data_IF_207983105784
#
_entry.id   IF_207983105784
#
_cell.length_a   1.000
_cell.length_b   1.000
_cell.length_c   1.000
_cell.angle_alpha   90.00
_cell.angle_beta   90.00
_cell.angle_gamma   90.00
#
_symmetry.space_group_name_H-M   'P 1'
#
loop_
_entity.id
_entity.type
_entity.pdbx_description
1 polymer ?
#
# COMPACT_ATOMS: atom_id res chain seq x y z
N UNK A 1 34.63 18.03 25.11
CA UNK A 1 33.72 18.28 23.82
C UNK A 1 33.58 17.01 23.30
N UNK A 2 32.16 16.54 23.66
CA UNK A 2 31.51 14.96 22.96
C UNK A 2 31.13 15.47 21.48
N UNK A 3 31.92 15.14 20.55
CA UNK A 3 31.36 15.13 19.00
C UNK A 3 29.66 15.18 19.01
N UNK A 4 29.48 15.59 17.91
CA UNK A 4 27.80 15.47 17.37
C UNK A 4 27.83 14.33 16.85
N UNK A 5 26.80 13.16 17.89
CA UNK A 5 26.40 11.89 17.10
C UNK A 5 25.70 11.81 15.76
N UNK A 6 26.62 11.22 14.82
CA UNK A 6 26.69 10.96 13.62
C UNK A 6 25.78 9.48 13.65
N UNK A 7 24.07 9.85 12.62
CA UNK A 7 23.27 8.79 12.39
C UNK A 7 24.23 7.87 11.46
N UNK A 8 24.89 6.68 11.90
CA UNK A 8 25.50 5.52 10.91
C UNK A 8 25.10 4.60 10.36
N UNK A 9 23.11 4.60 10.36
CA UNK A 9 22.22 3.83 9.83
C UNK A 9 22.24 3.94 8.15
N UNK A 10 22.82 3.18 7.20
CA UNK A 10 22.25 3.06 5.80
C UNK A 10 21.27 2.13 5.84
N UNK A 11 20.12 2.43 4.83
CA UNK A 11 18.91 2.02 4.33
C UNK A 11 19.22 2.08 2.98
N UNK A 12 18.77 1.20 2.24
CA UNK A 12 19.25 0.79 0.79
C UNK A 12 18.04 0.59 0.80
N UNK A 13 17.66 2.43 0.28
CA UNK A 13 16.04 2.21 -0.52
C UNK A 13 15.76 1.37 -1.91
N UNK A 14 14.44 1.79 -2.17
CA UNK A 14 14.40 0.90 -3.52
C UNK A 14 14.90 1.52 -4.52
N UNK A 15 14.91 1.32 -5.83
CA UNK A 15 15.63 1.58 -7.46
C UNK A 15 14.52 2.55 -7.37
N UNK A 16 13.37 2.68 -7.01
CA UNK A 16 11.85 4.11 -7.62
C UNK A 16 11.39 3.59 -8.83
N UNK A 17 11.41 2.16 -8.98
CA UNK A 17 10.42 1.16 -9.51
C UNK A 17 8.95 1.07 -8.89
N UNK A 18 8.24 0.92 -9.45
CA UNK A 18 6.69 0.67 -8.84
C UNK A 18 6.43 -0.57 -8.40
N UNK A 19 6.86 -0.92 -7.21
CA UNK A 19 6.15 -2.01 -6.20
C UNK A 19 8.18 -2.33 -5.97
N UNK A 20 8.11 -3.88 -5.53
CA UNK A 20 8.83 -4.19 -5.45
C UNK A 20 8.60 -5.81 -5.79
N UNK A 21 9.71 -6.59 -6.86
CA UNK A 21 9.52 -7.88 -6.80
C UNK A 21 10.47 -8.57 -5.91
N UNK A 22 10.85 -8.53 -5.43
CA UNK A 22 11.26 -8.69 -3.59
C UNK A 22 10.86 -8.54 -2.61
N UNK A 23 9.14 -9.51 -2.46
CA UNK A 23 8.71 -8.97 -1.44
C UNK A 23 9.32 -9.31 -0.21
N UNK A 24 10.55 -10.43 0.01
CA UNK A 24 10.97 -10.93 1.83
C UNK A 24 11.51 -9.61 1.90
N UNK A 25 12.75 -8.98 1.11
CA UNK A 25 13.24 -7.75 1.36
C UNK A 25 12.08 -6.23 1.92
N UNK A 26 10.60 -6.17 0.45
CA UNK A 26 9.73 -5.42 0.89
C UNK A 26 9.40 -5.58 2.54
N UNK A 27 8.09 -6.92 2.87
CA UNK A 27 7.99 -7.28 3.80
C UNK A 27 8.71 -6.80 5.40
N UNK A 28 10.28 -7.27 5.03
CA UNK A 28 11.16 -6.87 6.10
C UNK A 28 11.50 -5.43 6.28
N UNK A 29 11.57 -4.76 5.50
CA UNK A 29 11.44 -3.31 5.29
C UNK A 29 10.42 -2.73 6.11
N UNK A 30 8.96 -3.17 5.74
CA UNK A 30 7.54 -2.62 6.68
C UNK A 30 7.60 -3.15 7.57
N UNK A 31 8.09 -4.25 8.69
CA UNK A 31 8.38 -4.42 9.69
C UNK A 31 9.32 -3.68 10.37
N UNK A 32 10.73 -3.33 9.76
CA UNK A 32 11.42 -2.67 10.26
C UNK A 32 11.25 -1.53 10.65
N UNK A 33 9.97 -0.59 9.70
CA UNK A 33 9.55 0.74 9.62
C UNK A 33 8.73 1.10 10.78
N UNK A 34 7.83 -0.23 10.99
CA UNK A 34 6.51 -0.34 12.27
C UNK A 34 7.51 -0.43 13.74
N UNK A 35 8.74 -1.36 13.61
CA UNK A 35 9.88 -1.60 15.04
C UNK A 35 10.73 -0.28 15.32
N UNK A 36 10.49 0.80 13.82
CA UNK A 36 11.41 2.18 14.61
C UNK A 36 10.53 3.26 14.68
N UNK A 37 8.90 2.86 14.57
CA UNK A 37 8.13 4.04 15.36
C UNK A 37 7.30 4.53 14.36
N UNK A 38 7.14 4.02 13.10
CA UNK A 38 6.31 4.55 11.75
C UNK A 38 5.01 3.62 12.35
N UNK A 39 3.93 5.04 12.13
CA UNK A 39 2.50 4.34 12.22
C UNK A 39 1.72 4.62 10.97
N UNK A 40 2.26 4.99 9.99
CA UNK A 40 1.88 5.53 8.64
C UNK A 40 2.32 4.94 7.69
N UNK A 41 1.91 3.82 6.88
CA UNK A 41 2.22 3.29 6.07
C UNK A 41 1.58 3.34 4.67
N UNK A 42 1.93 3.68 3.52
CA UNK A 42 1.19 4.51 2.42
C UNK A 42 1.82 3.61 1.01
N UNK A 43 1.14 3.33 0.77
CA UNK A 43 0.96 2.16 -1.26
C UNK A 43 0.16 2.81 -2.10
N UNK A 44 0.22 2.13 -3.21
CA UNK A 44 -1.16 1.57 -4.08
C UNK A 44 -1.52 0.22 -4.64
N UNK A 45 -2.90 1.27 -4.89
CA UNK A 45 -3.55 -0.10 -5.99
C UNK A 45 -2.13 -0.36 -6.98
N UNK A 46 -1.84 0.92 -8.63
CA UNK A 46 -0.71 -0.14 -9.23
C UNK A 46 0.60 -0.03 -8.94
N UNK A 47 0.99 0.02 -7.53
CA UNK A 47 2.48 -1.02 -7.14
C UNK A 47 2.42 -2.78 -7.12
N UNK A 48 0.79 -2.79 -6.84
CA UNK A 48 0.82 -4.60 -6.43
C UNK A 48 1.78 -5.25 -5.86
N UNK A 49 1.54 -4.48 -4.81
CA UNK A 49 2.40 -4.77 -3.78
C UNK A 49 1.65 -4.80 -2.05
N UNK A 50 0.10 -4.65 -2.15
CA UNK A 50 -0.99 -4.47 -1.41
C UNK A 50 -1.00 -5.70 -0.68
N UNK A 51 -0.91 -7.24 -1.05
CA UNK A 51 -1.04 -8.79 -0.46
C UNK A 51 0.48 -8.68 0.44
N UNK A 52 1.28 -8.04 0.10
CA UNK A 52 2.92 -8.41 0.95
C UNK A 52 2.66 -6.86 1.97
N UNK A 53 2.23 -5.72 1.62
CA UNK A 53 2.05 -4.62 2.52
C UNK A 53 1.01 -5.23 3.76
N UNK A 54 0.33 -5.92 3.51
CA UNK A 54 -0.78 -6.35 4.42
C UNK A 54 -0.51 -7.46 5.23
N UNK A 55 0.21 -8.60 4.76
CA UNK A 55 1.24 -9.61 5.40
C UNK A 55 2.27 -8.97 6.73
N UNK A 56 3.03 -7.78 5.89
CA UNK A 56 3.66 -7.35 6.82
C UNK A 56 3.17 -6.60 8.27
N UNK A 57 1.93 -5.35 7.83
CA UNK A 57 1.27 -5.50 9.04
C UNK A 57 0.74 -6.44 9.91
N UNK A 58 -0.03 -7.47 9.67
CA UNK A 58 0.05 -8.81 10.28
C UNK A 58 1.04 -9.23 10.99
N UNK A 59 2.16 -9.44 10.71
CA UNK A 59 3.51 -9.91 11.10
C UNK A 59 4.25 -9.00 12.00
N UNK A 60 4.16 -7.82 11.66
CA UNK A 60 4.92 -6.70 12.49
C UNK A 60 4.85 -6.65 13.74
N UNK A 61 4.04 -7.02 14.28
CA UNK A 61 3.38 -6.87 15.62
C UNK A 61 3.18 -5.63 16.71
N UNK A 62 2.75 -4.65 15.76
CA UNK A 62 1.99 -3.41 16.40
C UNK A 62 0.57 -3.57 15.97
N UNK A 63 -0.12 -2.87 17.44
CA UNK A 63 -1.87 -3.25 17.09
C UNK A 63 -2.33 -2.20 15.60
N UNK A 64 -3.05 -3.41 15.05
CA UNK A 64 -3.71 -2.50 14.03
C UNK A 64 -4.30 -0.98 13.89
N UNK A 65 -4.77 -0.80 15.43
CA UNK A 65 -5.85 0.22 15.50
C UNK A 65 -4.27 1.27 15.59
N UNK A 66 -3.18 1.16 15.57
CA UNK A 66 -1.89 2.18 15.85
C UNK A 66 -1.39 2.37 14.33
N UNK A 67 -2.08 1.83 13.54
CA UNK A 67 -1.53 1.92 11.98
C UNK A 67 -2.79 2.87 10.73
N UNK A 68 -1.95 3.61 10.43
CA UNK A 68 -2.76 4.30 9.81
C UNK A 68 -2.11 3.63 7.60
N UNK A 69 -3.33 2.87 7.91
CA UNK A 69 -2.81 2.41 6.21
C UNK A 69 -3.90 3.39 4.75
N UNK A 70 -2.43 4.02 3.95
CA UNK A 70 -3.09 4.87 3.20
C UNK A 70 -3.22 4.50 1.80
N UNK A 71 -4.20 3.96 0.91
CA UNK A 71 -3.58 3.47 -0.56
C UNK A 71 -4.55 4.38 -1.43
N UNK A 72 -4.21 3.72 -2.73
CA UNK A 72 -4.57 4.81 -3.92
C UNK A 72 -5.39 3.85 -5.01
N UNK A 73 -6.55 3.91 -5.35
CA UNK A 73 -7.09 3.68 -6.78
C UNK A 73 -6.54 4.33 -7.67
N UNK A 74 -6.60 3.45 -9.06
CA UNK A 74 -5.50 3.78 -10.53
C UNK A 74 -7.05 4.66 -10.85
N UNK A 75 -6.78 5.53 -12.20
CA UNK A 75 -7.11 6.62 -12.62
C UNK A 75 -8.93 5.68 -13.17
N UNK A 76 -8.79 4.43 -13.51
CA UNK A 76 -9.62 3.72 -14.06
C UNK A 76 -10.78 3.18 -13.37
N UNK A 77 -10.62 3.56 -11.92
CA UNK A 77 -11.60 3.05 -11.22
C UNK A 77 -12.61 4.54 -10.11
N UNK A 78 -12.40 5.48 -10.94
CA UNK A 78 -12.86 6.71 -10.35
C UNK A 78 -14.59 6.78 -11.00
N UNK A 79 -15.02 5.78 -12.06
CA UNK A 79 -16.30 5.78 -11.71
C UNK A 79 -17.31 4.58 -10.73
N UNK A 80 -15.79 3.69 -9.90
CA UNK A 80 -16.33 2.78 -8.93
C UNK A 80 -15.33 2.25 -7.75
N UNK A 81 -15.31 3.67 -7.28
CA UNK A 81 -14.34 3.68 -6.36
C UNK A 81 -14.74 3.01 -4.90
N UNK A 82 -16.24 2.61 -4.95
CA UNK A 82 -16.72 1.24 -4.04
C UNK A 82 -15.83 -0.20 -4.37
N UNK A 83 -15.83 -0.42 -5.29
CA UNK A 83 -15.19 -1.49 -5.86
C UNK A 83 -13.68 -1.60 -5.94
N UNK A 84 -13.29 -0.69 -5.77
CA UNK A 84 -12.17 -0.50 -6.08
C UNK A 84 -11.45 -0.67 -4.38
N UNK A 85 -12.18 0.15 -3.39
CA UNK A 85 -11.68 -0.22 -2.18
C UNK A 85 -11.89 -1.44 -1.62
N UNK A 86 -12.82 -2.40 -1.96
CA UNK A 86 -13.09 -3.55 -1.78
C UNK A 86 -11.85 -4.44 -2.24
N UNK A 87 -11.12 -4.13 -3.25
CA UNK A 87 -10.28 -5.17 -3.74
C UNK A 87 -9.18 -4.48 -3.37
N UNK A 88 -8.77 -3.52 -2.58
CA UNK A 88 -7.57 -3.07 -1.83
C UNK A 88 -7.96 -3.79 -0.42
N UNK A 89 -9.31 -3.40 0.39
CA UNK A 89 -9.25 -4.35 1.69
C UNK A 89 -9.04 -5.47 1.48
N UNK A 90 -9.60 -6.26 0.54
CA UNK A 90 -9.41 -7.60 0.33
C UNK A 90 -7.84 -8.24 -0.30
N UNK A 91 -7.24 -7.42 -0.80
CA UNK A 91 -5.24 -7.73 -1.53
C UNK A 91 -4.78 -7.33 0.17
N UNK A 92 -4.87 -6.31 1.23
CA UNK A 92 -4.30 -5.65 1.98
C UNK A 92 -4.99 -7.01 3.36
N UNK A 93 -5.98 -7.63 2.79
CA UNK A 93 -6.65 -8.36 4.13
C UNK A 93 -7.12 -7.52 5.07
N UNK A 94 -7.32 -6.64 5.14
CA UNK A 94 -8.17 -5.32 6.34
C UNK A 94 -8.85 -4.75 6.32
N UNK A 95 -9.88 -4.80 7.54
CA UNK A 95 -11.58 -4.52 7.71
C UNK A 95 -11.64 -2.76 7.02
N UNK A 96 -10.59 -2.12 7.74
CA UNK A 96 -10.58 -0.66 7.42
C UNK A 96 -9.29 -0.15 6.75
N UNK A 97 -9.24 1.12 5.48
CA UNK A 97 -8.06 1.88 5.22
C UNK A 97 -8.18 3.42 5.06
N UNK A 98 -7.36 4.25 4.40
CA UNK A 98 -7.44 5.63 3.90
C UNK A 98 -7.29 4.65 2.54
N UNK A 99 -8.74 5.39 1.85
CA UNK A 99 -8.44 5.15 0.79
C UNK A 99 -8.67 6.59 -0.23
N UNK A 100 -7.77 6.39 -0.95
CA UNK A 100 -7.48 8.14 -1.97
C UNK A 100 -7.44 8.04 -3.60
N UNK A 101 -7.81 8.81 -4.35
CA UNK A 101 -7.81 8.68 -5.64
C UNK A 101 -5.91 8.55 -6.13
N UNK A 102 -5.78 8.02 -6.91
CA UNK A 102 -4.24 8.25 -7.07
C UNK A 102 -3.70 9.61 -7.73
N UNK A 103 -4.75 10.12 -8.85
CA UNK A 103 -4.55 10.86 -9.13
C UNK A 103 -6.59 11.43 -9.79
N UNK A 104 -6.26 13.11 -10.31
CA UNK A 104 -7.71 13.56 -10.78
C UNK A 104 -7.80 12.65 -12.02
N UNK A 105 -8.90 12.10 -12.67
CA UNK A 105 -9.50 11.54 -13.83
C UNK A 105 -9.01 12.75 -14.75
N UNK A 106 -8.36 12.64 -15.69
CA UNK A 106 -8.70 13.26 -16.81
C UNK A 106 -9.35 12.54 -17.98
N UNK A 107 -10.12 12.91 -18.85
CA UNK A 107 -11.10 12.38 -19.95
C UNK A 107 -10.51 11.34 -20.73
N UNK A 108 -9.13 11.07 -20.78
CA UNK A 108 -8.48 10.47 -21.73
C UNK A 108 -7.34 9.30 -20.64
N UNK A 109 -7.57 9.32 -19.24
CA UNK A 109 -6.69 8.32 -18.33
C UNK A 109 -7.28 6.56 -19.08
N UNK A 110 -8.09 6.79 -19.26
CA UNK A 110 -8.74 5.30 -19.67
C UNK A 110 -7.61 4.99 -20.81
N UNK A 111 -6.78 3.77 -20.33
CA UNK A 111 -6.17 2.78 -21.38
C UNK A 111 -4.38 3.54 -21.31
N UNK A 112 -3.67 3.05 -20.18
CA UNK A 112 -2.44 2.88 -20.74
C UNK A 112 -2.09 1.35 -19.33
N UNK A 113 -3.06 1.31 -18.45
CA UNK A 113 -2.72 0.00 -17.66
C UNK A 113 -4.40 -0.09 -17.18
N UNK A 114 -4.57 -1.42 -17.76
CA UNK A 114 -6.12 -2.03 -17.34
C UNK A 114 -6.15 -2.15 -16.27
N UNK A 115 -7.36 -2.20 -15.95
CA UNK A 115 -7.87 -3.21 -14.53
C UNK A 115 -6.85 -4.66 -14.86
N UNK A 116 -5.96 -4.83 -13.47
CA UNK A 116 -5.86 -5.77 -12.86
C UNK A 116 -6.74 -7.36 -13.36
N UNK A 117 -6.37 -8.33 -13.96
CA UNK A 117 -7.52 -9.12 -13.85
C UNK A 117 -8.02 -9.89 -12.53
N UNK A 118 -7.95 -9.35 -11.69
CA UNK A 118 -8.45 -9.45 -10.73
C UNK A 118 -9.91 -10.26 -10.29
N UNK A 119 -9.88 -11.04 -9.55
CA UNK A 119 -11.76 -11.66 -10.32
C UNK A 119 -12.37 -11.04 -8.65
N UNK A 120 -12.71 -10.08 -8.35
CA UNK A 120 -13.61 -9.49 -7.19
C UNK A 120 -15.12 -9.25 -8.42
N UNK A 121 -15.11 -10.05 -7.71
CA UNK A 121 -17.14 -10.61 -7.59
C UNK A 121 -17.95 -9.08 -7.27
N UNK A 122 -18.47 -8.55 -7.15
CA UNK A 122 -19.17 -7.58 -5.97
C UNK A 122 -19.87 -8.95 -5.38
N UNK A 123 -20.26 -8.52 -3.96
CA UNK A 123 -21.23 -9.71 -3.71
C UNK A 123 -22.71 -8.45 -4.04
N UNK A 124 -23.80 -9.85 -4.29
CA UNK A 124 -25.15 -8.83 -4.30
C UNK A 124 -25.33 -7.97 -3.23
N UNK A 125 -25.90 -7.03 -4.10
CA UNK A 125 -26.94 -5.78 -2.93
C UNK A 125 -28.14 -6.75 -2.12
N UNK A 126 -27.89 -7.08 -0.82
CA UNK A 126 -29.48 -7.58 -0.45
C UNK A 126 -30.65 -6.44 -0.68
#
# INVERSE_FOLDING_TARGET
>A
MTGIPVCTTKFKLNNGSMGSKDEEALEASIVHAQHSGYRLIDTAEIYQVEPVVGRAIRTGGVPREDITVVTKFWNYWHHDSAHALAISLRDLGLDYIDHLSHAPARSNDAVAIGPRSSTYSKPDAD
#
